data_IF_995028493671
#
_entry.id   IF_995028493671
#
_cell.length_a   1.000
_cell.length_b   1.000
_cell.length_c   1.000
_cell.angle_alpha   90.00
_cell.angle_beta   90.00
_cell.angle_gamma   90.00
#
_symmetry.space_group_name_H-M   'P 1'
#
loop_
_entity.id
_entity.type
_entity.pdbx_description
1 polymer ?
#
# COMPACT_ATOMS: atom_id res chain seq x y z
N UNK A 1 -9.43 -1.73 18.05
CA UNK A 1 -8.46 -0.91 17.36
C UNK A 1 -9.52 -0.87 15.97
N UNK A 2 -8.69 0.10 14.97
CA UNK A 2 -8.81 0.56 14.01
C UNK A 2 -8.16 0.56 12.95
N UNK A 3 -8.26 -0.06 11.80
CA UNK A 3 -7.43 0.01 10.56
C UNK A 3 -8.38 0.71 9.62
N UNK A 4 -7.45 2.01 9.13
CA UNK A 4 -7.61 2.36 7.59
C UNK A 4 -7.22 1.84 6.64
N UNK A 5 -8.40 1.20 5.32
CA UNK A 5 -7.25 0.55 4.84
C UNK A 5 -7.47 1.52 3.06
N UNK A 6 -6.34 1.82 2.69
CA UNK A 6 -6.28 2.97 1.35
C UNK A 6 -5.64 2.43 0.12
N UNK A 7 -5.74 2.19 -0.99
CA UNK A 7 -4.92 2.18 -2.12
C UNK A 7 -5.27 2.83 -3.21
N UNK A 8 -4.77 2.54 -4.33
CA UNK A 8 -4.72 2.88 -5.94
C UNK A 8 -5.10 4.54 -5.49
N UNK A 9 -4.28 5.22 -5.11
CA UNK A 9 -4.21 6.96 -4.71
C UNK A 9 -3.58 7.45 -6.36
N UNK A 10 -2.72 6.48 -7.29
CA UNK A 10 -2.42 7.00 -8.39
C UNK A 10 -1.93 8.52 -8.84
N UNK A 11 -1.03 9.06 -7.91
CA UNK A 11 -0.84 10.23 -8.24
C UNK A 11 -0.18 10.93 -8.98
N UNK A 12 -0.52 11.75 -9.85
CA UNK A 12 -0.36 11.89 -11.46
C UNK A 12 1.19 12.90 -11.27
N UNK A 13 2.10 13.09 -12.22
CA UNK A 13 3.64 13.88 -12.15
C UNK A 13 2.44 15.40 -12.55
N UNK A 14 1.99 15.72 -13.36
CA UNK A 14 1.42 17.34 -13.77
C UNK A 14 -0.03 17.29 -13.80
N UNK A 15 -1.27 16.54 -13.25
CA UNK A 15 -2.48 16.50 -13.37
C UNK A 15 -3.21 16.45 -11.94
N UNK A 16 -4.44 16.98 -11.79
CA UNK A 16 -5.52 17.67 -11.11
C UNK A 16 -5.00 17.21 -9.74
N UNK A 17 -3.39 18.25 -9.57
CA UNK A 17 -2.87 18.49 -8.09
C UNK A 17 -3.87 19.06 -7.38
N UNK A 18 -4.87 20.17 -7.59
CA UNK A 18 -6.00 20.45 -6.84
C UNK A 18 -6.67 19.40 -6.14
N UNK A 19 -7.09 18.70 -7.53
CA UNK A 19 -8.19 17.67 -6.78
C UNK A 19 -7.73 16.76 -6.17
N UNK A 20 -6.64 16.20 -6.16
CA UNK A 20 -5.90 15.37 -5.12
C UNK A 20 -5.84 16.23 -3.50
N UNK A 21 -5.41 17.31 -4.10
CA UNK A 21 -5.29 18.16 -2.33
C UNK A 21 -6.42 17.77 -1.44
N UNK A 22 -7.99 18.36 -2.30
CA UNK A 22 -8.96 18.22 -2.20
C UNK A 22 -9.55 17.06 -1.29
N UNK A 23 -9.08 16.06 -2.51
CA UNK A 23 -9.50 14.88 -1.54
C UNK A 23 -8.77 14.01 -0.27
N UNK A 24 -7.41 14.54 -0.82
CA UNK A 24 -6.28 14.21 0.84
C UNK A 24 -7.35 14.96 1.68
N UNK A 25 -7.29 16.08 1.78
CA UNK A 25 -7.76 16.67 3.02
C UNK A 25 -8.89 16.12 3.58
N UNK A 26 -9.81 15.54 2.56
CA UNK A 26 -10.89 14.87 2.96
C UNK A 26 -11.01 13.94 3.54
N UNK A 27 -9.71 13.08 3.41
CA UNK A 27 -9.44 12.01 3.81
C UNK A 27 -8.69 11.82 5.26
N UNK A 28 -7.79 12.75 5.53
CA UNK A 28 -7.02 13.04 6.11
C UNK A 28 -8.26 13.38 7.35
N UNK A 29 -9.35 14.21 6.99
CA UNK A 29 -9.90 14.79 8.53
C UNK A 29 -11.06 13.48 8.63
N UNK A 30 -11.28 12.31 7.32
CA UNK A 30 -12.37 11.33 8.30
C UNK A 30 -11.27 10.38 8.81
N UNK A 31 -9.88 10.28 8.30
CA UNK A 31 -9.01 9.14 9.61
C UNK A 31 -8.77 9.81 11.17
N UNK A 32 -9.04 11.48 10.95
CA UNK A 32 -8.74 11.85 12.12
C UNK A 32 -10.10 11.95 12.93
N UNK A 33 -11.22 12.09 12.29
CA UNK A 33 -12.61 11.76 13.15
C UNK A 33 -13.11 10.29 13.54
N UNK A 34 -12.51 9.45 12.93
CA UNK A 34 -12.61 7.72 13.40
C UNK A 34 -11.81 7.32 13.65
N UNK A 35 -10.82 8.22 14.27
CA UNK A 35 -9.79 7.80 15.18
C UNK A 35 -8.99 6.12 15.33
N UNK A 36 -8.33 6.74 13.79
CA UNK A 36 -7.41 5.06 13.43
C UNK A 36 -6.56 5.00 13.95
N UNK A 37 -6.32 3.32 14.16
CA UNK A 37 -5.62 3.09 15.20
C UNK A 37 -3.88 2.77 14.61
N UNK A 38 -4.02 2.54 13.27
CA UNK A 38 -2.92 2.03 11.94
C UNK A 38 -3.84 2.30 10.90
N UNK A 39 -3.05 2.69 9.94
CA UNK A 39 -3.17 3.21 8.43
C UNK A 39 -2.76 1.64 7.61
N UNK A 40 -3.12 1.31 6.44
CA UNK A 40 -2.60 0.42 5.50
C UNK A 40 -3.28 1.29 4.01
N UNK A 41 -1.94 1.15 3.48
CA UNK A 41 -1.75 1.73 1.95
C UNK A 41 -1.64 0.75 1.64
N UNK A 42 -2.19 -0.06 0.43
CA UNK A 42 -1.97 -1.42 -0.55
C UNK A 42 -1.85 -1.08 -1.95
N UNK A 43 -0.64 -0.16 -2.01
CA UNK A 43 0.08 0.24 -3.21
C UNK A 43 -0.43 1.16 -4.21
N UNK A 44 0.09 1.10 -5.40
CA UNK A 44 -0.40 1.93 -6.38
C UNK A 44 -0.49 3.01 -6.09
N UNK A 45 0.68 3.83 -5.26
CA UNK A 45 0.78 5.40 -4.88
C UNK A 45 0.75 5.98 -6.46
N UNK A 46 2.03 5.40 -6.64
CA UNK A 46 2.31 6.23 -8.06
C UNK A 46 1.27 6.06 -9.58
N UNK A 47 0.92 6.92 -10.29
CA UNK A 47 0.59 6.84 -11.29
C UNK A 47 1.38 6.30 -12.50
N UNK A 48 2.73 6.46 -12.52
CA UNK A 48 3.63 6.07 -13.50
C UNK A 48 5.28 5.38 -12.47
N UNK A 49 6.02 4.54 -12.66
CA UNK A 49 7.22 4.68 -12.06
C UNK A 49 8.37 5.11 -12.82
N UNK A 50 7.93 5.65 -14.00
CA UNK A 50 9.43 6.31 -14.84
C UNK A 50 9.10 7.52 -15.05
N UNK A 51 8.30 8.15 -14.78
CA UNK A 51 7.75 9.63 -14.92
C UNK A 51 8.27 9.96 -13.59
N UNK A 52 9.18 10.87 -13.00
CA UNK A 52 8.54 11.13 -11.52
C UNK A 52 9.24 12.93 -11.87
N UNK A 53 7.71 13.76 -11.60
CA UNK A 53 8.09 14.98 -11.34
C UNK A 53 8.49 15.49 -10.10
N UNK A 54 8.99 16.73 -10.19
CA UNK A 54 9.37 17.34 -8.83
C UNK A 54 8.03 17.76 -7.92
N UNK A 55 6.83 17.77 -8.83
CA UNK A 55 5.46 18.29 -8.23
C UNK A 55 4.70 17.21 -7.72
N UNK A 56 5.10 15.87 -8.25
CA UNK A 56 4.71 14.53 -7.74
C UNK A 56 5.17 14.30 -6.86
N UNK A 57 6.90 14.56 -6.41
CA UNK A 57 7.53 14.51 -5.41
C UNK A 57 7.24 14.66 -3.95
N UNK A 58 7.08 16.44 -4.04
CA UNK A 58 6.32 17.13 -3.32
C UNK A 58 4.97 16.46 -2.77
N UNK A 59 3.81 16.11 -3.40
CA UNK A 59 2.66 15.69 -3.45
C UNK A 59 2.95 14.10 -2.29
N UNK A 60 3.55 13.41 -2.90
CA UNK A 60 4.10 11.91 -2.04
C UNK A 60 4.36 12.36 -0.91
N UNK A 61 5.55 13.19 -0.50
CA UNK A 61 6.00 13.32 0.50
C UNK A 61 4.94 14.12 1.18
N UNK A 62 4.32 14.78 1.12
CA UNK A 62 3.66 15.22 1.45
C UNK A 62 2.22 14.62 2.15
N UNK A 63 1.61 13.45 1.64
CA UNK A 63 0.84 12.83 1.39
C UNK A 63 1.31 11.50 2.29
N UNK A 64 2.18 10.85 2.39
CA UNK A 64 2.83 9.81 3.32
C UNK A 64 3.18 10.77 4.42
N UNK A 65 3.49 11.75 4.63
CA UNK A 65 4.18 12.27 6.13
C UNK A 65 2.89 12.74 6.52
N UNK A 66 1.87 13.33 6.26
CA UNK A 66 0.18 13.30 6.76
C UNK A 66 -0.54 12.06 6.94
N UNK A 67 -0.15 11.06 6.43
CA UNK A 67 -0.67 9.47 7.03
C UNK A 67 0.26 9.49 8.05
N UNK A 68 1.19 9.56 8.32
CA UNK A 68 2.27 8.78 9.46
C UNK A 68 2.06 10.03 10.74
N UNK A 69 1.45 11.12 10.38
CA UNK A 69 1.28 11.97 11.52
C UNK A 69 -0.10 11.43 11.73
N UNK A 70 -0.96 11.20 11.64
CA UNK A 70 -2.76 10.79 11.71
C UNK A 70 -1.97 9.79 12.45
N UNK A 71 -1.64 8.59 12.32
CA UNK A 71 -1.29 6.96 12.55
C UNK A 71 -0.27 6.07 11.85
N UNK A 72 0.68 5.07 12.82
CA UNK A 72 1.52 4.16 12.07
C UNK A 72 1.19 4.09 11.03
N UNK A 73 1.85 4.17 9.51
CA UNK A 73 1.36 3.88 8.08
C UNK A 73 2.11 2.36 7.68
N UNK A 74 1.18 1.50 7.18
CA UNK A 74 2.66 0.77 6.27
C UNK A 74 2.03 0.75 5.06
N UNK A 75 3.32 0.89 4.19
CA UNK A 75 2.96 0.76 2.66
C UNK A 75 3.57 -0.37 2.00
N UNK A 76 2.56 -1.04 1.05
CA UNK A 76 2.70 -2.24 0.46
C UNK A 76 2.86 -2.00 -1.21
N UNK A 77 4.22 -2.27 -1.78
CA UNK A 77 3.91 -1.35 -3.48
C UNK A 77 3.30 -2.22 -4.22
N UNK A 78 2.66 -1.54 -5.04
CA UNK A 78 1.88 -1.96 -6.53
C UNK A 78 2.46 -1.98 -7.23
N UNK A 79 1.87 -2.60 -8.59
CA UNK A 79 2.51 -2.36 -9.87
C UNK A 79 3.07 -1.28 -10.63
N UNK A 80 2.23 -0.22 -10.56
CA UNK A 80 2.58 1.26 -10.88
C UNK A 80 3.62 1.56 -9.95
N UNK A 81 4.08 1.61 -8.77
CA UNK A 81 4.80 2.26 -8.31
C UNK A 81 6.72 1.36 -8.29
N UNK A 82 6.44 0.27 -9.08
CA UNK A 82 7.68 -0.74 -9.17
C UNK A 82 7.60 -1.19 -10.64
N UNK A 83 9.34 -2.12 -11.17
CA UNK A 83 8.99 -2.80 -12.19
C UNK A 83 9.02 -4.35 -11.45
N UNK A 84 7.98 -5.01 -11.92
CA UNK A 84 7.74 -6.02 -11.91
C UNK A 84 8.76 -7.15 -12.49
N UNK A 85 9.07 -6.78 -13.82
CA UNK A 85 10.61 -7.56 -14.15
C UNK A 85 11.67 -7.66 -14.00
N UNK A 86 11.92 -6.33 -13.00
CA UNK A 86 13.18 -6.75 -12.48
C UNK A 86 12.82 -5.70 -10.68
N UNK A 87 12.69 -6.52 -9.83
CA UNK A 87 12.39 -6.15 -8.28
C UNK A 87 13.35 -5.68 -8.13
N UNK A 88 14.67 -5.70 -8.91
CA UNK A 88 16.03 -5.55 -8.12
C UNK A 88 16.34 -3.77 -7.86
N UNK A 89 15.67 -3.39 -8.96
CA UNK A 89 15.45 -1.77 -9.86
C UNK A 89 14.57 -1.11 -8.42
N UNK A 90 15.02 -0.05 -7.91
CA UNK A 90 14.13 0.93 -7.09
C UNK A 90 13.12 1.33 -8.09
N UNK A 91 12.03 1.58 -7.05
CA UNK A 91 10.96 1.84 -7.22
C UNK A 91 10.65 3.77 -7.18
N UNK A 92 9.67 3.98 -7.13
CA UNK A 92 9.01 5.52 -6.90
C UNK A 92 8.50 5.86 -5.76
N UNK A 93 8.76 5.13 -4.53
CA UNK A 93 7.93 5.36 -3.47
C UNK A 93 9.16 5.41 -2.31
N UNK A 94 9.75 3.98 -2.44
CA UNK A 94 10.61 4.24 -1.09
C UNK A 94 11.58 4.84 -0.99
N UNK A 95 12.30 5.59 -1.85
CA UNK A 95 13.38 6.89 -1.60
C UNK A 95 12.70 7.87 -1.58
N UNK A 96 11.31 8.36 -1.61
CA UNK A 96 10.92 9.38 -1.25
C UNK A 96 10.36 9.18 0.49
N UNK A 97 10.01 7.78 0.90
CA UNK A 97 9.69 7.61 2.18
C UNK A 97 11.02 7.56 2.98
N UNK A 98 11.66 6.95 2.50
CA UNK A 98 13.44 7.07 3.61
C UNK A 98 13.72 8.56 3.92
N UNK A 99 13.34 9.16 2.40
CA UNK A 99 14.07 10.80 3.04
C UNK A 99 13.26 11.27 3.98
N UNK A 100 12.17 11.14 4.26
CA UNK A 100 11.12 11.74 5.04
C UNK A 100 11.36 11.27 6.54
N UNK A 101 12.18 10.36 6.95
CA UNK A 101 12.56 9.66 8.02
C UNK A 101 12.08 9.61 9.16
N UNK A 102 10.27 9.54 8.76
CA UNK A 102 8.98 9.80 9.46
C UNK A 102 9.06 8.24 10.43
N UNK A 103 9.27 8.25 11.59
CA UNK A 103 9.67 6.83 12.48
C UNK A 103 7.98 6.06 12.47
N UNK A 104 7.03 6.44 12.02
CA UNK A 104 5.73 5.98 11.99
C UNK A 104 5.12 5.80 10.77
N UNK A 105 6.19 6.18 9.48
CA UNK A 105 5.98 5.57 7.90
C UNK A 105 6.96 4.03 7.49
N UNK A 106 6.07 2.92 7.40
CA UNK A 106 6.80 1.86 7.01
C UNK A 106 6.97 1.15 5.72
N UNK A 107 7.61 1.10 5.16
CA UNK A 107 7.13 0.83 3.76
C UNK A 107 7.90 -0.72 3.33
N UNK A 108 6.91 -1.34 3.45
CA UNK A 108 6.73 -2.89 2.97
C UNK A 108 6.74 -3.67 1.81
N UNK A 109 8.03 -3.37 1.20
CA UNK A 109 8.61 -3.74 -0.23
C UNK A 109 8.09 -5.35 -0.98
N UNK A 110 9.00 -6.22 0.12
CA UNK A 110 9.01 -7.67 0.16
C UNK A 110 8.49 -8.17 0.87
N UNK A 111 8.38 -9.62 0.82
CA UNK A 111 7.80 -10.74 1.25
C UNK A 111 7.90 -10.75 2.28
N UNK A 112 7.09 -10.31 3.58
CA UNK A 112 7.64 -10.53 5.18
C UNK A 112 6.51 -10.29 6.06
N UNK A 113 6.44 -11.02 7.45
CA UNK A 113 5.55 -10.66 8.18
C UNK A 113 6.22 -9.80 9.33
N UNK A 114 4.64 -8.54 9.57
CA UNK A 114 4.92 -7.67 10.73
C UNK A 114 3.99 -8.00 11.89
N UNK A 115 4.42 -8.16 13.31
CA UNK A 115 3.43 -8.37 14.38
C UNK A 115 3.17 -7.06 14.60
N UNK A 116 2.13 -6.87 14.86
CA UNK A 116 1.58 -5.30 15.38
C UNK A 116 0.86 -5.79 17.08
N UNK A 117 1.19 -5.51 18.39
CA UNK A 117 0.33 -5.73 19.45
C UNK A 117 0.62 -6.87 20.12
N UNK A 118 1.30 -7.71 19.48
CA UNK A 118 1.36 -9.07 20.14
C UNK A 118 -0.20 -9.53 19.58
N UNK A 119 -0.76 -9.12 18.81
CA UNK A 119 -2.23 -9.47 18.28
C UNK A 119 -2.60 -9.70 16.84
N UNK A 120 -2.10 -8.65 16.18
CA UNK A 120 -2.17 -8.61 14.30
C UNK A 120 -0.82 -9.17 13.72
N UNK A 121 -1.14 -9.92 12.44
CA UNK A 121 -0.03 -9.76 11.96
C UNK A 121 -0.42 -9.64 10.67
N UNK A 122 0.19 -8.71 10.23
CA UNK A 122 0.48 -8.11 8.84
C UNK A 122 1.12 -9.24 7.56
N UNK A 123 0.57 -9.63 6.76
CA UNK A 123 1.65 -10.56 5.91
C UNK A 123 1.22 -9.89 4.45
N UNK A 124 2.83 -10.00 4.24
CA UNK A 124 3.08 -8.75 3.04
C UNK A 124 2.68 -10.24 1.57
N UNK A 125 2.19 -10.24 0.92
CA UNK A 125 2.13 -11.00 -0.55
C UNK A 125 2.59 -10.39 -1.58
N UNK A 126 3.74 -9.92 -1.46
CA UNK A 126 4.77 -8.72 -2.67
C UNK A 126 4.71 -9.73 -3.79
N UNK A 127 3.92 -8.74 -4.98
CA UNK A 127 4.27 -8.39 -6.22
C UNK A 127 5.63 -8.68 -6.88
N UNK A 128 6.49 -8.33 -6.03
CA UNK A 128 7.75 -7.93 -6.35
C UNK A 128 9.04 -9.12 -5.42
N UNK A 129 8.02 -10.35 -4.69
CA UNK A 129 8.84 -10.72 -3.77
C UNK A 129 8.32 -12.52 -3.83
N UNK A 130 7.56 -12.76 -4.79
CA UNK A 130 6.05 -13.66 -4.68
C UNK A 130 6.75 -15.14 -3.97
N UNK A 131 8.07 -15.33 -4.96
CA UNK A 131 9.06 -16.63 -4.21
C UNK A 131 9.06 -16.64 -2.80
N UNK A 132 8.99 -15.93 -2.20
CA UNK A 132 9.56 -15.51 -0.67
C UNK A 132 7.97 -15.44 0.51
N UNK A 133 6.81 -15.81 -0.69
CA UNK A 133 5.39 -15.49 0.22
C UNK A 133 5.19 -16.88 1.62
N UNK A 134 5.44 -17.00 2.56
CA UNK A 134 5.54 -17.41 3.54
C UNK A 134 4.14 -17.37 4.18
N UNK A 135 3.70 -18.76 4.88
CA UNK A 135 2.92 -18.91 6.06
C UNK A 135 2.76 -17.92 6.77
N UNK A 136 1.62 -17.70 8.01
CA UNK A 136 1.58 -17.18 9.07
C UNK A 136 2.46 -18.12 10.23
N UNK A 137 3.30 -16.89 10.62
CA UNK A 137 4.29 -17.85 12.03
C UNK A 137 3.28 -17.93 12.95
N UNK A 138 2.44 -17.41 13.42
CA UNK A 138 1.55 -17.64 14.55
C UNK A 138 0.01 -17.46 14.16
N UNK A 139 -0.45 -18.58 13.72
CA UNK A 139 -2.21 -18.70 13.59
C UNK A 139 -3.08 -18.69 15.11
N UNK A 140 -2.59 -17.85 16.01
CA UNK A 140 -3.44 -17.38 17.06
C UNK A 140 -3.42 -16.05 16.86
N UNK A 141 -2.24 -15.06 15.96
CA UNK A 141 -3.01 -13.90 16.15
C UNK A 141 -3.65 -13.79 14.78
N UNK A 142 -4.53 -12.89 14.73
CA UNK A 142 -5.38 -12.33 13.97
C UNK A 142 -4.28 -11.85 12.90
N UNK A 143 -4.65 -12.95 11.34
CA UNK A 143 -3.71 -12.75 10.40
C UNK A 143 -4.29 -12.14 9.13
N UNK A 144 -3.61 -10.82 8.85
CA UNK A 144 -4.23 -9.86 7.41
C UNK A 144 -3.35 -10.06 6.33
N UNK A 145 -3.56 -10.64 5.45
CA UNK A 145 -2.90 -10.95 4.24
C UNK A 145 -2.87 -9.51 3.73
N UNK A 146 -1.95 -8.82 3.41
CA UNK A 146 -1.91 -7.66 2.52
C UNK A 146 -1.39 -8.20 0.70
N UNK A 147 -2.42 -7.92 -0.22
CA UNK A 147 -1.35 -7.92 -1.27
C UNK A 147 -2.24 -6.94 -2.57
N UNK A 148 -1.26 -6.67 -3.74
CA UNK A 148 -1.96 -5.40 -4.46
C UNK A 148 -1.73 -6.16 -6.11
N UNK A 149 -2.90 -6.59 -6.37
CA UNK A 149 -3.11 -7.51 -7.55
C UNK A 149 -4.24 -8.07 -8.19
N UNK A 150 -4.63 -8.20 -9.47
CA UNK A 150 -5.80 -8.81 -10.04
C UNK A 150 -5.72 -10.90 -9.20
N UNK A 151 -7.18 -10.79 -8.47
CA UNK A 151 -7.19 -11.89 -8.12
C UNK A 151 -8.82 -12.40 -9.15
N UNK A 152 -7.70 -14.11 -9.67
CA UNK A 152 -8.96 -14.61 -11.15
C UNK A 152 -10.14 -14.88 -10.38
N UNK A 153 -11.13 -14.37 -11.70
CA UNK A 153 -12.59 -14.57 -11.20
C UNK A 153 -13.14 -13.59 -10.52
N UNK A 154 -12.32 -12.69 -9.88
CA UNK A 154 -12.73 -11.60 -9.41
C UNK A 154 -13.96 -10.50 -10.26
N UNK A 155 -15.22 -9.89 -9.39
CA UNK A 155 -15.73 -8.99 -10.97
C UNK A 155 -16.04 -7.30 -10.19
N UNK A 156 -15.75 -6.77 -11.31
CA UNK A 156 -15.80 -5.40 -10.94
C UNK A 156 -17.19 -5.01 -10.48
N UNK A 157 -17.58 -3.78 -9.88
CA UNK A 157 -18.61 -3.27 -9.55
C UNK A 157 -19.90 -3.28 -10.99
N UNK A 158 -18.81 -3.15 -12.46
CA UNK A 158 -20.05 -3.25 -13.77
C UNK A 158 -20.35 -4.63 -14.12
N UNK A 159 -19.72 -5.72 -12.70
CA UNK A 159 -20.17 -7.14 -13.18
C UNK A 159 -19.06 -7.72 -14.22
N UNK A 160 -18.38 -7.12 -14.38
CA UNK A 160 -16.62 -8.14 -15.50
C UNK A 160 -16.07 -8.79 -14.90
N UNK A 161 -15.55 -10.12 -15.16
CA UNK A 161 -15.09 -10.91 -14.69
C UNK A 161 -13.42 -10.72 -15.11
N UNK A 162 -12.45 -10.35 -13.86
CA UNK A 162 -10.76 -10.14 -14.11
C UNK A 162 -10.72 -11.56 -14.30
N UNK A 163 -9.48 -11.70 -15.26
CA UNK A 163 -8.48 -12.54 -14.98
C UNK A 163 -7.21 -11.83 -14.56
N UNK A 164 -6.62 -13.15 -13.22
CA UNK A 164 -5.97 -12.54 -12.29
C UNK A 164 -4.84 -13.40 -12.56
N UNK A 165 -3.77 -12.76 -11.81
CA UNK A 165 -2.12 -13.78 -11.74
C UNK A 165 -2.35 -15.19 -10.62
N UNK A 166 -3.15 -14.87 -9.88
CA UNK A 166 -3.89 -15.97 -8.87
C UNK A 166 -5.09 -16.01 -8.61
N UNK A 167 -5.46 -16.99 -7.93
CA UNK A 167 -6.83 -17.85 -7.67
C UNK A 167 -6.56 -17.46 -6.00
N UNK A 168 -8.09 -17.23 -5.42
CA UNK A 168 -8.51 -16.19 -4.27
C UNK A 168 -7.54 -17.19 -3.09
N UNK A 169 -7.35 -18.94 -3.57
CA UNK A 169 -7.11 -19.31 -2.43
C UNK A 169 -5.64 -19.40 -1.95
N UNK A 170 -5.17 -18.32 -2.33
CA UNK A 170 -3.85 -17.79 -1.75
C UNK A 170 -3.94 -16.98 -0.71
N UNK A 171 -4.74 -16.70 -0.44
CA UNK A 171 -5.40 -16.11 1.42
C UNK A 171 -5.75 -17.43 2.20
N UNK A 172 -6.09 -18.81 1.40
CA UNK A 172 -6.48 -19.51 2.66
C UNK A 172 -5.94 -20.51 3.92
N UNK A 173 -4.28 -19.38 3.88
CA UNK A 173 -3.34 -19.63 4.57
C UNK A 173 -3.60 -18.93 5.91
N UNK A 174 -4.05 -17.55 5.52
CA UNK A 174 -4.20 -16.79 6.79
C UNK A 174 -5.89 -16.95 7.45
#
# INVERSE_FOLDING_TARGET
MRFAHIADTHIRNLKYHLEYNEVFDQLYKSLEEQNVDYIIHCGDIAHTKTQISPEFVEMCSRFLSRLASIAPTYVILGNHDGNLKNASRQDAITPIAEALQNPNLFILKNAQEVVIENKFALNVLSVFDEENWVEPSDKQLINIALYHGAIDRSKTDLNWTLTGDHDISIFDRF
#
